data_IF_772687671362
#
_entry.id   IF_772687671362
#
_cell.length_a   1.000
_cell.length_b   1.000
_cell.length_c   1.000
_cell.angle_alpha   90.00
_cell.angle_beta   90.00
_cell.angle_gamma   90.00
#
_symmetry.space_group_name_H-M   'P 1'
#
loop_
_entity.id
_entity.type
_entity.pdbx_description
1 polymer ?
#
# COMPACT_ATOMS: atom_id res chain seq x y z
N UNK A 1 15.35 -24.54 -9.92
CA UNK A 1 14.53 -23.74 -10.69
C UNK A 1 15.32 -22.39 -11.16
N UNK A 2 14.66 -22.14 -12.24
CA UNK A 2 16.06 -20.81 -12.81
C UNK A 2 15.52 -19.35 -11.62
N UNK A 3 16.27 -19.04 -11.17
CA UNK A 3 16.51 -17.96 -10.35
C UNK A 3 16.07 -16.77 -11.46
N UNK A 4 15.37 -15.89 -11.28
CA UNK A 4 15.14 -15.14 -11.90
C UNK A 4 15.92 -13.56 -11.38
N UNK A 5 16.17 -12.64 -12.08
CA UNK A 5 16.86 -11.31 -11.57
C UNK A 5 15.78 -10.48 -10.94
N UNK A 6 16.56 -9.93 -9.66
CA UNK A 6 15.42 -8.58 -9.49
C UNK A 6 15.00 -7.90 -10.11
N UNK A 7 13.91 -7.41 -10.04
CA UNK A 7 12.82 -6.58 -10.68
C UNK A 7 13.64 -5.06 -10.66
N UNK A 8 13.79 -4.52 -11.72
CA UNK A 8 13.78 -2.98 -11.60
C UNK A 8 12.66 -1.85 -11.51
N UNK A 9 13.03 -1.11 -10.89
CA UNK A 9 11.90 -0.03 -10.84
C UNK A 9 12.69 1.15 -11.12
N UNK A 10 11.96 2.38 -11.68
CA UNK A 10 12.06 3.46 -12.02
C UNK A 10 10.57 4.08 -12.72
N UNK A 11 10.76 5.46 -12.45
CA UNK A 11 10.15 6.83 -11.79
C UNK A 11 8.52 7.02 -12.57
N UNK A 12 7.76 6.42 -12.47
CA UNK A 12 6.74 7.12 -13.84
C UNK A 12 5.99 8.06 -13.04
N UNK A 13 5.65 9.08 -13.56
CA UNK A 13 5.11 10.76 -13.24
C UNK A 13 4.11 11.00 -14.00
N UNK A 14 2.90 11.07 -13.62
CA UNK A 14 1.47 12.26 -13.87
C UNK A 14 1.80 13.12 -13.55
N UNK A 15 1.42 14.18 -13.87
CA UNK A 15 0.82 15.77 -13.92
C UNK A 15 -0.30 15.87 -13.79
N UNK A 16 -0.97 16.67 -13.05
CA UNK A 16 -2.58 17.27 -13.31
C UNK A 16 -2.52 18.27 -12.51
N UNK A 17 -2.83 19.82 -12.87
CA UNK A 17 -2.42 20.93 -11.86
C UNK A 17 -2.46 21.03 -10.97
N UNK A 18 -1.13 21.24 -10.80
CA UNK A 18 -0.30 21.47 -9.66
C UNK A 18 0.41 20.17 -9.27
N UNK A 19 -0.65 19.21 -9.10
CA UNK A 19 -0.23 17.77 -8.40
C UNK A 19 0.96 16.78 -9.43
N UNK A 20 1.91 16.23 -8.71
CA UNK A 20 2.72 15.52 -8.62
C UNK A 20 2.81 14.74 -8.53
N UNK A 21 2.25 13.04 -9.03
CA UNK A 21 2.46 11.97 -8.58
C UNK A 21 3.35 11.18 -9.42
N UNK A 22 4.00 10.77 -8.50
CA UNK A 22 5.14 9.53 -8.92
C UNK A 22 4.89 8.43 -8.45
N UNK A 23 5.25 7.10 -8.89
CA UNK A 23 4.67 6.46 -9.48
C UNK A 23 5.71 4.91 -9.50
N UNK A 24 5.75 4.06 -8.96
CA UNK A 24 7.12 3.00 -9.60
C UNK A 24 6.06 1.93 -10.72
N UNK A 25 7.49 1.97 -11.79
CA UNK A 25 7.15 1.84 -13.08
C UNK A 25 8.21 0.51 -13.09
N UNK A 26 7.42 -0.64 -13.00
CA UNK A 26 8.34 -2.30 -12.50
C UNK A 26 8.56 -3.18 -14.16
N UNK A 27 9.88 -3.33 -13.92
CA UNK A 27 11.00 -4.08 -15.18
C UNK A 27 10.65 -5.61 -14.47
N UNK A 28 10.61 -6.43 -15.31
CA UNK A 28 10.68 -7.82 -14.24
C UNK A 28 10.63 -8.66 -15.49
N UNK A 29 11.56 -10.34 -15.50
CA UNK A 29 11.88 -10.90 -16.56
C UNK A 29 10.77 -11.39 -16.90
N UNK A 30 9.81 -12.09 -16.28
CA UNK A 30 8.57 -12.35 -17.38
C UNK A 30 7.91 -11.25 -17.68
N UNK A 31 7.05 -11.53 -18.90
CA UNK A 31 6.60 -10.26 -19.26
C UNK A 31 5.07 -9.98 -18.67
N UNK A 32 4.32 -11.42 -18.20
CA UNK A 32 2.89 -11.47 -17.87
C UNK A 32 3.26 -10.90 -16.26
N UNK A 33 4.12 -10.98 -15.70
CA UNK A 33 4.61 -10.96 -14.39
C UNK A 33 4.62 -8.82 -14.52
N UNK A 34 5.59 -8.79 -15.33
CA UNK A 34 6.09 -6.97 -15.13
C UNK A 34 4.60 -6.32 -15.51
N UNK A 35 3.37 -7.20 -16.41
CA UNK A 35 2.37 -6.58 -16.86
C UNK A 35 1.10 -5.96 -15.93
N UNK A 36 1.02 -7.44 -14.98
CA UNK A 36 0.36 -7.49 -13.80
C UNK A 36 0.74 -6.68 -13.08
N UNK A 37 2.18 -6.65 -12.62
CA UNK A 37 2.28 -5.91 -11.83
C UNK A 37 1.97 -3.91 -11.84
N UNK A 38 2.20 -3.36 -12.94
CA UNK A 38 2.04 -2.37 -13.31
C UNK A 38 0.52 -2.28 -13.79
N UNK A 39 -0.09 -2.83 -13.99
CA UNK A 39 -1.85 -2.45 -14.12
C UNK A 39 -2.37 -2.80 -12.66
N UNK A 40 -1.38 -3.39 -11.61
CA UNK A 40 -2.19 -2.83 -10.20
C UNK A 40 -1.65 -1.56 -9.92
N UNK A 41 -0.52 -1.36 -10.14
CA UNK A 41 0.31 0.08 -9.94
C UNK A 41 -0.80 1.17 -10.38
N UNK A 42 -0.98 0.66 -12.07
CA UNK A 42 -1.56 1.84 -12.31
C UNK A 42 -3.12 2.20 -12.38
N UNK A 43 -3.70 1.22 -11.76
CA UNK A 43 -5.18 1.23 -11.09
C UNK A 43 -5.31 1.91 -9.44
N UNK A 44 -3.90 1.78 -8.74
CA UNK A 44 -4.29 2.94 -8.15
C UNK A 44 -3.99 4.13 -8.01
N UNK A 45 -3.00 4.82 -9.18
CA UNK A 45 -2.78 5.92 -9.67
C UNK A 45 -3.81 6.77 -9.90
N UNK A 46 -4.85 5.38 -11.04
CA UNK A 46 -5.41 6.19 -11.72
C UNK A 46 -7.35 6.45 -10.67
N UNK A 47 -7.03 5.38 -9.54
CA UNK A 47 -8.31 5.95 -8.72
C UNK A 47 -7.89 6.85 -7.73
N UNK A 48 -6.35 6.97 -7.46
CA UNK A 48 -5.87 8.60 -6.95
C UNK A 48 -6.36 10.29 -7.81
N UNK A 49 -5.86 10.13 -9.03
CA UNK A 49 -6.20 11.03 -9.98
C UNK A 49 -7.93 11.11 -10.35
N UNK A 50 -8.60 10.69 -9.42
CA UNK A 50 -10.32 10.67 -9.86
C UNK A 50 -9.99 11.21 -8.39
N UNK A 51 -10.12 10.94 -7.29
CA UNK A 51 -10.29 11.03 -5.82
C UNK A 51 -9.40 12.77 -5.87
N UNK A 52 -8.53 13.33 -6.92
CA UNK A 52 -8.16 14.75 -6.77
C UNK A 52 -8.91 15.53 -7.36
N UNK A 53 -9.66 15.11 -8.40
CA UNK A 53 -10.32 15.64 -9.76
C UNK A 53 -12.22 15.60 -8.90
N UNK A 54 -12.76 14.59 -7.79
CA UNK A 54 -13.49 14.96 -6.97
C UNK A 54 -13.39 15.74 -6.16
N UNK A 55 -12.27 16.29 -5.51
CA UNK A 55 -12.21 17.12 -4.60
C UNK A 55 -11.65 18.57 -5.13
N UNK A 56 -11.99 19.28 -6.38
CA UNK A 56 -12.02 20.14 -6.60
C UNK A 56 -12.90 21.05 -6.31
N UNK A 57 -12.98 22.41 -5.61
CA UNK A 57 -13.40 23.61 -5.27
C UNK A 57 -13.16 24.84 -5.71
N UNK A 58 -14.64 24.76 -6.40
CA UNK A 58 -14.98 26.45 -7.36
C UNK A 58 -14.07 26.08 -8.59
N UNK A 59 -13.62 24.63 -8.87
CA UNK A 59 -12.65 24.82 -10.19
C UNK A 59 -11.15 24.59 -9.85
N UNK A 60 -10.78 24.69 -8.44
CA UNK A 60 -9.40 24.79 -8.12
C UNK A 60 -9.42 22.88 -7.79
N UNK A 61 -8.06 22.95 -7.85
CA UNK A 61 -7.18 21.23 -7.83
C UNK A 61 -7.62 21.61 -6.11
N UNK A 62 -7.31 20.42 -5.47
CA UNK A 62 -6.12 20.39 -4.33
C UNK A 62 -4.79 20.06 -4.19
N UNK A 63 -3.76 20.63 -3.59
CA UNK A 63 -3.18 20.26 -3.59
C UNK A 63 -2.69 18.91 -3.27
N UNK A 64 -1.79 17.71 -4.02
CA UNK A 64 -1.77 16.65 -3.97
C UNK A 64 -0.42 15.87 -4.54
N UNK A 65 -0.22 14.86 -3.74
CA UNK A 65 1.30 14.35 -4.03
C UNK A 65 1.00 12.98 -3.93
N UNK A 66 1.56 12.80 -4.61
CA UNK A 66 2.11 10.58 -4.37
C UNK A 66 3.85 10.48 -4.82
N UNK A 67 4.08 9.34 -3.32
CA UNK A 67 5.52 9.23 -3.71
C UNK A 67 5.80 7.79 -2.99
N UNK A 68 7.01 7.16 -3.42
CA UNK A 68 7.18 5.23 -3.10
C UNK A 68 8.16 4.91 -2.57
N UNK A 69 8.26 3.95 -1.92
CA UNK A 69 9.32 3.43 -1.44
C UNK A 69 9.54 1.93 -1.67
N UNK A 70 11.10 1.61 -2.63
CA UNK A 70 11.04 0.10 -2.32
C UNK A 70 11.37 -0.38 -1.19
N UNK A 71 10.77 -1.61 -0.38
CA UNK A 71 10.79 -1.63 1.03
C UNK A 71 11.76 -3.22 1.17
N UNK A 72 11.41 -4.13 0.23
CA UNK A 72 12.32 -4.94 -0.07
C UNK A 72 12.58 -5.66 -1.62
N UNK A 73 13.38 -5.59 -2.12
CA UNK A 73 13.62 -6.38 -3.45
C UNK A 73 14.63 -7.74 -3.28
N UNK A 74 13.83 -8.82 -4.05
CA UNK A 74 14.53 -9.75 -4.37
C UNK A 74 14.50 -10.48 -5.39
N UNK A 75 15.68 -11.90 -5.59
CA UNK A 75 15.00 -12.60 -6.89
C UNK A 75 13.57 -13.35 -7.26
N UNK A 76 12.94 -13.38 -5.72
CA UNK A 76 11.59 -13.41 -5.73
C UNK A 76 10.28 -12.70 -5.35
N UNK A 77 10.89 -11.43 -4.68
CA UNK A 77 9.70 -10.71 -4.13
C UNK A 77 10.15 -9.46 -4.72
N UNK A 78 8.69 -8.53 -4.77
CA UNK A 78 9.44 -7.04 -4.38
C UNK A 78 8.38 -6.62 -3.81
N UNK A 79 8.74 -5.58 -2.75
CA UNK A 79 7.90 -5.53 -1.91
C UNK A 79 7.69 -3.68 -1.75
N UNK A 80 6.76 -2.82 -1.79
CA UNK A 80 6.44 -1.29 -2.61
C UNK A 80 5.49 -0.89 -1.43
N UNK A 81 6.00 0.20 -1.01
CA UNK A 81 4.87 1.27 -0.50
C UNK A 81 4.58 2.38 -0.98
N UNK A 82 3.24 2.81 -1.05
CA UNK A 82 2.64 4.10 -1.68
C UNK A 82 2.51 5.04 -0.92
N UNK A 83 2.46 6.17 -0.89
CA UNK A 83 1.67 7.25 -0.07
C UNK A 83 1.31 8.20 -1.14
N UNK A 84 0.19 8.49 -0.51
CA UNK A 84 -0.66 9.19 -1.20
C UNK A 84 -1.24 10.46 -0.20
N UNK A 85 -1.36 11.78 -0.85
CA UNK A 85 -1.54 13.17 -0.13
C UNK A 85 -2.05 13.99 -0.84
N UNK A 86 -3.35 14.59 -0.06
CA UNK A 86 -4.40 15.00 -0.71
C UNK A 86 -4.95 16.48 0.46
N UNK A 87 -5.13 17.57 -0.10
CA UNK A 87 -5.09 18.64 0.95
C UNK A 87 -6.23 19.51 0.33
N UNK A 88 -7.65 19.42 1.04
CA UNK A 88 -8.17 20.55 0.49
C UNK A 88 -8.73 21.85 0.98
N UNK A 89 -8.84 22.81 0.44
CA UNK A 89 -8.68 24.26 1.00
C UNK A 89 -9.76 24.70 2.24
N UNK A 90 -10.74 23.70 2.12
CA UNK A 90 -11.74 23.58 3.49
C UNK A 90 -11.79 22.63 4.20
N UNK A 91 -10.85 21.64 3.90
CA UNK A 91 -10.89 20.57 4.90
C UNK A 91 -10.05 20.96 5.92
N UNK A 92 -10.38 20.14 7.26
CA UNK A 92 -9.63 20.79 8.92
C UNK A 92 -8.18 19.84 8.67
N UNK A 93 -8.46 18.82 8.11
CA UNK A 93 -7.27 18.25 8.32
C UNK A 93 -6.76 17.35 6.55
N UNK A 94 -5.41 17.73 6.12
CA UNK A 94 -4.99 16.64 4.76
C UNK A 94 -5.59 15.35 4.88
N UNK A 95 -5.75 14.23 4.00
CA UNK A 95 -5.85 13.03 4.03
C UNK A 95 -4.36 12.40 3.35
N UNK A 96 -4.11 11.71 4.07
CA UNK A 96 -2.96 10.63 3.88
C UNK A 96 -3.40 9.34 3.97
N UNK A 97 -2.85 8.63 2.72
CA UNK A 97 -2.92 7.09 2.30
C UNK A 97 -1.73 6.60 2.43
N UNK A 98 -1.84 5.25 2.80
CA UNK A 98 -0.68 4.28 2.14
C UNK A 98 -0.63 3.02 1.46
N UNK A 99 -0.35 2.61 0.94
CA UNK A 99 -0.80 1.23 0.47
C UNK A 99 0.64 0.34 0.20
N UNK A 100 0.23 -0.85 0.71
CA UNK A 100 1.70 -1.44 0.40
C UNK A 100 1.26 -2.45 -0.62
N UNK A 101 2.25 -3.15 -0.90
CA UNK A 101 2.43 -4.25 -1.82
C UNK A 101 3.47 -5.48 -1.90
N UNK A 102 2.90 -6.72 -2.03
CA UNK A 102 4.29 -8.05 -1.91
C UNK A 102 3.84 -8.35 -3.26
N UNK A 103 4.60 -8.04 -4.33
CA UNK A 103 4.83 -8.77 -5.71
C UNK A 103 5.14 -10.21 -5.73
N UNK A 104 4.64 -11.20 -5.71
CA UNK A 104 5.50 -12.51 -6.47
C UNK A 104 6.11 -12.33 -8.03
N UNK A 105 7.04 -12.50 -7.73
CA UNK A 105 8.09 -12.09 -9.41
C UNK A 105 7.61 -13.06 -10.60
N UNK A 106 7.55 -13.93 -9.92
CA UNK A 106 6.92 -15.18 -11.11
C UNK A 106 6.06 -15.05 -11.60
N UNK A 107 4.28 -14.92 -11.57
CA UNK A 107 3.65 -13.91 -12.26
C UNK A 107 3.15 -13.50 -11.43
N UNK A 108 3.38 -11.98 -10.82
CA UNK A 108 3.23 -10.90 -11.15
C UNK A 108 1.93 -10.75 -9.40
N UNK A 109 1.49 -11.95 -9.00
CA UNK A 109 0.58 -11.79 -7.99
C UNK A 109 0.52 -11.01 -7.00
N UNK A 110 0.10 -9.79 -6.30
CA UNK A 110 0.28 -9.21 -4.97
C UNK A 110 -0.59 -9.84 -4.40
N UNK A 111 0.39 -10.31 -2.94
CA UNK A 111 0.15 -11.38 -2.12
C UNK A 111 -0.35 -10.77 -1.08
N UNK A 112 -1.78 -11.59 -0.82
CA UNK A 112 -2.53 -11.30 0.61
C UNK A 112 -1.75 -11.32 1.35
N UNK A 113 -2.21 -11.48 2.54
CA UNK A 113 -1.78 -11.68 3.83
C UNK A 113 -1.93 -13.14 4.27
N UNK A 114 -2.87 -13.97 3.39
CA UNK A 114 -2.82 -15.51 3.84
C UNK A 114 -1.79 -16.10 2.65
N UNK A 115 -1.81 -15.31 1.55
CA UNK A 115 -0.72 -16.16 0.90
C UNK A 115 0.45 -15.56 1.61
N UNK A 116 1.05 -14.78 1.94
CA UNK A 116 2.44 -14.41 2.75
C UNK A 116 2.54 -14.93 4.26
N UNK A 117 1.33 -15.88 4.93
CA UNK A 117 1.35 -16.47 5.74
C UNK A 117 2.20 -17.99 5.45
N UNK A 118 1.86 -18.73 4.28
CA UNK A 118 2.07 -19.62 3.71
C UNK A 118 3.62 -19.63 2.73
N UNK A 119 4.07 -18.78 3.19
CA UNK A 119 5.40 -18.72 2.75
C UNK A 119 6.36 -19.69 3.31
N UNK A 120 7.65 -20.11 3.20
CA UNK A 120 8.16 -21.54 4.03
C UNK A 120 8.79 -20.79 5.34
N UNK A 121 9.08 -19.55 5.22
CA UNK A 121 9.91 -19.29 6.35
C UNK A 121 8.79 -18.17 7.60
N UNK A 122 7.28 -18.45 7.38
CA UNK A 122 6.15 -17.71 7.78
C UNK A 122 5.14 -18.01 8.77
N UNK A 123 5.31 -20.08 8.13
CA UNK A 123 4.39 -20.39 8.72
C UNK A 123 3.92 -20.78 10.27
N UNK A 124 5.54 -20.64 11.00
CA UNK A 124 5.74 -21.03 12.06
C UNK A 124 4.45 -19.56 13.28
N UNK A 125 4.44 -18.36 12.24
CA UNK A 125 4.02 -16.98 12.73
C UNK A 125 2.72 -16.80 12.33
N UNK A 126 2.12 -17.82 11.94
CA UNK A 126 1.23 -17.42 10.92
C UNK A 126 -0.41 -16.85 11.89
N UNK A 127 -0.45 -17.58 12.87
CA UNK A 127 -0.85 -17.04 13.93
C UNK A 127 -1.23 -15.55 14.48
N UNK A 128 0.03 -14.83 14.03
CA UNK A 128 0.01 -13.26 14.41
C UNK A 128 -0.69 -12.34 13.60
N UNK A 129 -1.11 -13.21 12.27
CA UNK A 129 -1.62 -12.45 10.98
C UNK A 129 -3.11 -12.50 10.72
N UNK A 130 -3.74 -13.57 12.02
CA UNK A 130 -5.06 -13.72 12.08
C UNK A 130 -5.63 -12.40 11.68
N UNK A 131 -6.98 -12.33 11.57
CA UNK A 131 -8.15 -11.06 11.89
C UNK A 131 -8.57 -11.10 13.00
N UNK A 132 -8.55 -12.16 14.40
CA UNK A 132 -8.50 -12.12 15.47
C UNK A 132 -7.22 -11.29 16.25
N UNK A 133 -6.13 -11.96 15.56
CA UNK A 133 -4.71 -11.08 16.18
C UNK A 133 -4.52 -9.94 16.34
N UNK A 134 -5.12 -9.13 15.03
CA UNK A 134 -4.60 -7.98 14.45
C UNK A 134 -5.72 -6.90 15.34
N UNK A 135 -7.01 -7.66 15.29
CA UNK A 135 -8.13 -6.80 16.34
C UNK A 135 -7.86 -6.78 17.81
N UNK A 136 -7.23 -7.58 18.36
CA UNK A 136 -6.89 -7.48 19.65
C UNK A 136 -5.53 -7.06 19.31
N UNK A 137 -4.70 -6.92 18.82
CA UNK A 137 -3.63 -5.82 18.84
C UNK A 137 -4.18 -4.51 18.55
N UNK A 138 -4.76 -4.16 17.89
CA UNK A 138 -5.29 -2.85 17.97
C UNK A 138 -6.10 -2.25 18.81
N UNK A 139 -6.86 -3.23 19.66
CA UNK A 139 -7.31 -2.65 20.60
C UNK A 139 -6.60 -2.37 21.88
N UNK A 140 -5.17 -3.14 21.89
CA UNK A 140 -4.05 -2.64 23.26
C UNK A 140 -4.21 -1.25 23.31
N UNK A 141 -4.28 -0.73 24.51
CA UNK A 141 -3.84 0.52 25.04
C UNK A 141 -2.65 1.12 24.53
N UNK A 142 -2.00 1.80 23.71
CA UNK A 142 -0.39 2.17 23.48
C UNK A 142 -0.89 3.79 23.80
N UNK A 143 -0.02 4.37 24.30
CA UNK A 143 0.70 5.75 23.92
C UNK A 143 0.15 6.54 23.00
N UNK A 144 -0.72 7.28 23.02
CA UNK A 144 -1.75 8.26 21.52
C UNK A 144 -2.30 7.26 20.63
N UNK A 145 -2.77 6.06 21.57
CA UNK A 145 -3.86 5.06 20.85
C UNK A 145 -5.01 6.26 20.59
N UNK A 146 -6.40 5.72 19.64
CA UNK A 146 -7.45 6.28 19.29
C UNK A 146 -8.06 5.06 20.07
N UNK A 147 -8.60 6.22 21.38
CA UNK A 147 -9.90 5.79 22.01
C UNK A 147 -11.37 5.25 21.29
N UNK A 148 -11.17 5.57 20.04
CA UNK A 148 -12.13 5.00 18.93
C UNK A 148 -12.25 4.17 18.13
N UNK A 149 -11.41 2.71 18.53
CA UNK A 149 -10.72 1.41 17.97
C UNK A 149 -11.98 1.10 17.56
N UNK A 150 -12.14 0.77 15.96
CA UNK A 150 -13.25 0.19 15.14
C UNK A 150 -12.31 -1.33 14.67
N UNK A 151 -13.18 -2.21 15.06
CA UNK A 151 -13.28 -3.55 14.96
C UNK A 151 -12.87 -3.80 13.14
N UNK A 152 -11.79 -4.71 12.53
CA UNK A 152 -11.66 -4.99 11.53
C UNK A 152 -12.72 -5.98 11.43
N UNK A 153 -13.39 -5.65 10.52
CA UNK A 153 -13.84 -7.11 9.55
C UNK A 153 -13.73 -8.05 8.76
N UNK A 154 -12.49 -7.63 7.94
CA UNK A 154 -11.60 -8.11 6.83
C UNK A 154 -10.30 -8.13 7.12
N UNK A 155 -9.53 -9.21 6.69
CA UNK A 155 -7.99 -8.65 6.67
C UNK A 155 -7.58 -7.96 5.46
N UNK A 156 -7.13 -6.58 6.55
CA UNK A 156 -6.21 -5.62 5.63
C UNK A 156 -5.78 -6.18 4.53
N UNK A 157 -6.00 -5.37 3.20
CA UNK A 157 -5.23 -5.77 2.00
C UNK A 157 -3.75 -5.09 1.98
N UNK A 158 -3.38 -3.70 2.63
CA UNK A 158 -2.84 -3.09 2.45
C UNK A 158 -1.51 -3.52 3.41
N UNK A 159 -0.69 -4.51 2.91
CA UNK A 159 1.02 -5.07 3.55
C UNK A 159 2.67 -4.65 2.71
N UNK A 160 3.33 -4.52 3.26
CA UNK A 160 4.36 -4.66 3.10
C UNK A 160 5.35 -5.55 3.28
N UNK A 161 6.56 -5.74 2.93
CA UNK A 161 7.45 -6.34 3.62
C UNK A 161 8.92 -5.61 3.69
N UNK A 162 9.76 -5.47 4.78
CA UNK A 162 10.70 -4.34 5.25
C UNK A 162 12.15 -5.62 5.03
N UNK A 163 13.31 -4.65 4.70
CA UNK A 163 14.36 -5.33 4.48
C UNK A 163 14.63 -6.36 5.15
N UNK A 164 14.36 -6.76 6.21
CA UNK A 164 14.64 -7.75 7.37
C UNK A 164 13.50 -8.96 7.01
N UNK A 165 12.55 -9.11 6.11
CA UNK A 165 11.47 -9.73 5.80
C UNK A 165 10.44 -9.61 7.12
N UNK A 166 10.16 -8.58 7.70
CA UNK A 166 9.01 -8.93 8.36
C UNK A 166 8.04 -7.68 7.90
N UNK A 167 6.35 -8.16 7.81
CA UNK A 167 5.58 -7.97 7.37
C UNK A 167 5.20 -6.77 8.45
N UNK A 168 4.49 -5.82 7.40
CA UNK A 168 3.76 -4.12 8.07
C UNK A 168 2.59 -4.45 7.25
N UNK A 169 1.28 -4.09 8.30
CA UNK A 169 0.09 -4.01 7.79
C UNK A 169 -0.12 -2.46 8.05
N UNK A 170 -0.67 -2.06 6.92
CA UNK A 170 -1.15 -0.67 6.77
C UNK A 170 -2.51 -0.94 6.88
N UNK A 171 -3.22 0.29 7.65
CA UNK A 171 -4.81 -0.06 8.33
C UNK A 171 -4.84 1.51 8.17
N UNK A 172 -5.55 2.03 7.14
CA UNK A 172 -6.11 2.97 6.92
C UNK A 172 -6.70 3.60 8.32
N UNK A 173 -7.22 5.49 8.60
CA UNK A 173 -7.42 5.70 9.75
C UNK A 173 -8.90 5.27 9.73
N UNK A 174 -9.59 5.90 8.92
CA UNK A 174 -10.96 5.31 8.88
C UNK A 174 -11.43 4.21 8.94
N UNK A 175 -10.52 2.91 8.72
CA UNK A 175 -10.91 1.55 8.58
C UNK A 175 -10.75 1.08 10.42
N UNK A 176 -9.86 1.53 11.16
CA UNK A 176 -9.35 1.26 12.42
C UNK A 176 -10.02 2.03 13.54
N UNK A 177 -9.85 2.93 13.39
CA UNK A 177 -10.79 4.06 14.38
C UNK A 177 -11.13 5.36 13.85
N UNK A 178 -12.17 5.33 14.28
CA UNK A 178 -13.17 6.96 14.06
C UNK A 178 -11.70 7.75 14.07
N UNK A 179 -12.26 8.93 13.04
CA UNK A 179 -11.70 10.27 12.92
C UNK A 179 -12.17 11.01 13.65
N UNK A 180 -11.44 11.66 14.52
CA UNK A 180 -11.70 12.96 15.23
C UNK A 180 -11.99 14.27 14.59
N UNK A 181 -12.81 14.50 14.77
CA UNK A 181 -13.38 15.55 14.03
C UNK A 181 -12.56 16.58 15.00
#
# INVERSE_FOLDING_TARGET
GAAFAMATVTDGQETSDGATLTYPVVKADAPEAQQRINTVIEDDVKAFMQEIDAARVAGKPPAAKMSYEITKSSDELLSLKTEQFISEESAAHPMSYAHGYIFRLSDGKALTLADVQQLPDRKEHASRYTLESLNKRLAEPKDGAAKDFKKLETAPKDIYMDANGHIHVLIQRYEAASYAA
#
